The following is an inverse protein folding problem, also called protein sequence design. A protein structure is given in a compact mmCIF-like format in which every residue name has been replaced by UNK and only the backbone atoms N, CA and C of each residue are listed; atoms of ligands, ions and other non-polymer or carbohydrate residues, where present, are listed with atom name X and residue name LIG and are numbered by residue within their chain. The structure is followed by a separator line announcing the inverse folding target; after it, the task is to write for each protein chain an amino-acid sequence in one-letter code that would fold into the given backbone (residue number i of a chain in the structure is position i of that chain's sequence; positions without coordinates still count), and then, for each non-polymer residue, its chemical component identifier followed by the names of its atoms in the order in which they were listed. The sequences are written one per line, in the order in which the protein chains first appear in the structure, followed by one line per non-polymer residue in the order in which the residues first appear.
data_IF_166758624520
#
_entry.id   IF_166758624520
#
_cell.length_a   1.000
_cell.length_b   1.000
_cell.length_c   1.000
_cell.angle_alpha   90.00
_cell.angle_beta   90.00
_cell.angle_gamma   90.00
#
_symmetry.space_group_name_H-M   'P 1'
#
loop_
_entity.id
_entity.type
_entity.pdbx_description
1 polymer ?
#
# COMPACT_ATOMS: atom_id res chain seq x y z
N UNK A 1 -13.41 -5.58 1.89
CA UNK A 1 -13.35 -5.43 0.30
C UNK A 1 -13.59 -3.72 -0.10
N UNK A 2 -14.68 -2.69 0.55
CA UNK A 2 -14.42 -1.79 0.69
C UNK A 2 -13.08 -0.73 0.97
N UNK A 3 -12.22 -0.90 1.67
CA UNK A 3 -11.48 -0.16 2.46
C UNK A 3 -10.19 -0.54 1.68
N UNK A 4 -9.94 -1.39 1.13
CA UNK A 4 -8.60 -1.83 0.61
C UNK A 4 -9.00 -1.59 -0.99
N UNK A 5 -9.86 -0.97 -1.44
CA UNK A 5 -9.91 -0.42 -2.92
C UNK A 5 -9.78 0.87 -2.94
N UNK A 6 -10.19 1.46 -1.81
CA UNK A 6 -9.95 2.92 -1.54
C UNK A 6 -9.04 3.53 -1.22
N UNK A 7 -8.26 2.75 -0.48
CA UNK A 7 -7.13 3.25 0.35
C UNK A 7 -5.74 3.42 -0.69
N UNK A 8 -5.48 2.83 -1.62
CA UNK A 8 -4.77 2.50 -2.88
C UNK A 8 -4.95 3.66 -4.27
N UNK A 9 -6.38 4.64 -3.67
CA UNK A 9 -6.27 5.55 -4.58
C UNK A 9 -5.49 7.21 -3.86
N UNK A 10 -6.14 6.88 -2.10
CA UNK A 10 -6.02 7.92 -1.63
C UNK A 10 -4.62 8.33 -1.77
N UNK A 11 -3.61 6.94 -1.21
CA UNK A 11 -2.25 7.10 -1.16
C UNK A 11 -1.77 7.62 -2.87
N UNK A 12 -2.17 6.80 -3.54
CA UNK A 12 -1.52 7.76 -5.10
C UNK A 12 -1.88 9.35 -5.12
N UNK A 13 -3.27 9.50 -4.44
CA UNK A 13 -3.55 11.01 -4.39
C UNK A 13 -2.00 11.97 -4.25
N UNK A 14 -1.95 11.42 -3.16
CA UNK A 14 -0.58 12.27 -2.39
C UNK A 14 -1.53 12.94 -1.51
N UNK A 15 -2.73 12.71 -1.03
CA UNK A 15 -3.36 13.48 0.31
C UNK A 15 -2.67 13.10 1.50
N UNK A 16 -2.86 13.78 2.52
CA UNK A 16 -2.51 13.55 3.50
C UNK A 16 -3.81 13.73 4.89
N UNK A 17 -4.72 14.34 4.09
CA UNK A 17 -6.01 14.28 5.01
C UNK A 17 -7.52 13.25 4.98
N UNK A 18 -7.16 12.84 5.95
CA UNK A 18 -8.33 11.83 6.62
C UNK A 18 -9.50 12.24 6.07
N UNK A 19 -10.02 13.44 6.40
CA UNK A 19 -11.53 14.37 5.86
C UNK A 19 -11.65 13.85 4.36
N UNK A 20 -10.37 14.52 3.57
CA UNK A 20 -10.34 14.05 1.81
C UNK A 20 -10.62 12.79 1.64
N UNK A 21 -9.76 11.87 2.50
CA UNK A 21 -10.05 10.49 2.05
C UNK A 21 -11.48 9.96 2.34
N UNK A 22 -12.26 10.39 3.20
CA UNK A 22 -13.38 10.14 3.59
C UNK A 22 -14.53 10.89 2.48
N UNK A 23 -14.35 12.00 1.99
CA UNK A 23 -15.32 12.58 1.38
C UNK A 23 -15.22 12.52 -0.11
N UNK A 24 -13.43 12.04 -0.81
CA UNK A 24 -13.55 11.41 -2.09
C UNK A 24 -13.57 10.14 -2.25
N UNK A 25 -13.22 8.76 -1.46
CA UNK A 25 -12.81 7.50 -1.56
C UNK A 25 -13.82 6.84 -0.47
N UNK A 26 -14.24 7.72 0.38
CA UNK A 26 -15.70 6.97 1.65
C UNK A 26 -14.72 6.34 2.23
N UNK A 27 -13.10 6.80 2.59
CA UNK A 27 -12.30 5.68 3.42
C UNK A 27 -12.05 6.25 4.94
N UNK A 28 -12.76 5.77 5.99
CA UNK A 28 -12.62 6.08 7.26
C UNK A 28 -11.77 5.26 8.34
N UNK A 29 -10.97 4.70 7.87
CA UNK A 29 -9.96 3.55 8.17
C UNK A 29 -9.00 5.01 9.28
N UNK A 30 -8.49 5.66 8.32
CA UNK A 30 -7.22 7.01 9.09
C UNK A 30 -7.81 8.06 10.14
N UNK A 31 -9.21 7.99 10.09
CA UNK A 31 -10.07 9.15 11.07
C UNK A 31 -9.53 9.32 12.12
N UNK A 32 -9.46 8.08 13.17
CA UNK A 32 -8.88 8.15 14.34
C UNK A 32 -7.44 8.73 14.62
N UNK A 33 -6.99 8.01 13.61
CA UNK A 33 -5.34 8.07 14.00
C UNK A 33 -5.07 10.11 13.37
N UNK A 34 -5.87 10.50 12.87
CA UNK A 34 -5.98 12.14 12.23
C UNK A 34 -6.11 12.84 13.54
N UNK A 35 -7.14 12.47 14.20
CA UNK A 35 -7.40 12.63 15.74
C UNK A 35 -6.34 12.54 16.75
N UNK A 36 -5.57 11.47 16.87
CA UNK A 36 -4.59 11.20 17.41
C UNK A 36 -3.30 12.13 17.19
N UNK A 37 -2.84 12.20 15.69
CA UNK A 37 -1.39 13.50 15.49
C UNK A 37 -2.08 15.29 15.67
N UNK A 38 -3.96 15.26 15.91
CA UNK A 38 -4.39 16.69 16.52
C UNK A 38 -3.74 16.69 17.93
N UNK A 39 -4.18 15.68 18.41
CA UNK A 39 -3.90 15.88 20.07
C UNK A 39 -2.18 15.61 20.44
N UNK A 40 -1.50 14.97 19.79
CA UNK A 40 -0.40 14.61 20.11
C UNK A 40 1.03 15.56 19.74
N UNK A 41 0.49 15.84 18.46
CA UNK A 41 1.12 16.72 17.71
C UNK A 41 0.66 18.49 17.18
N UNK A 42 -0.51 18.16 17.12
CA UNK A 42 -0.77 20.14 17.05
C UNK A 42 -1.19 20.00 15.41
N UNK A 43 -1.71 18.88 14.92
CA UNK A 43 -1.73 19.01 13.21
C UNK A 43 -2.84 19.24 13.16
N UNK A 44 -3.55 20.08 12.05
CA UNK A 44 -4.30 20.15 11.66
C UNK A 44 -5.86 19.24 11.59
N UNK A 45 -6.82 19.29 11.68
CA UNK A 45 -8.16 19.12 12.15
C UNK A 45 -8.08 18.28 10.31
N UNK A 46 -8.41 16.28 10.69
CA UNK A 46 -7.96 15.58 9.76
C UNK A 46 -6.70 15.17 8.84
N UNK A 47 -5.85 15.88 9.60
CA UNK A 47 -4.41 15.58 8.95
C UNK A 47 -3.45 14.65 9.49
N UNK A 48 -3.14 13.92 9.11
CA UNK A 48 -1.97 12.95 9.70
C UNK A 48 -0.63 13.41 9.71
N UNK A 49 -0.34 14.51 8.77
CA UNK A 49 0.84 14.82 8.63
C UNK A 49 1.77 13.97 7.18
N UNK A 50 2.87 14.17 6.90
CA UNK A 50 3.30 13.57 5.55
C UNK A 50 3.65 12.26 5.67
N UNK A 51 2.61 11.30 6.07
CA UNK A 51 2.22 9.96 5.63
C UNK A 51 2.25 9.24 4.30
N UNK A 52 2.26 8.36 4.06
CA UNK A 52 2.53 7.40 2.64
C UNK A 52 2.10 8.37 1.40
N UNK A 53 1.10 8.78 1.18
CA UNK A 53 1.07 9.45 0.14
C UNK A 53 1.99 10.91 -0.09
N UNK A 54 2.11 11.86 0.74
CA UNK A 54 3.39 12.36 0.87
C UNK A 54 4.28 12.39 0.45
N UNK A 55 4.89 10.90 1.10
CA UNK A 55 6.18 10.31 0.75
C UNK A 55 6.41 9.85 -0.66
N UNK A 56 5.37 9.51 -1.45
CA UNK A 56 5.52 8.99 -2.52
C UNK A 56 5.33 10.34 -3.26
N UNK A 57 4.45 10.92 -3.59
CA UNK A 57 4.54 11.98 -4.38
C UNK A 57 4.80 13.55 -4.51
N UNK A 58 5.33 13.42 -2.54
CA UNK A 58 5.64 14.69 -2.78
C UNK A 58 6.98 14.92 -1.17
N UNK A 59 8.27 13.86 -1.87
CA UNK A 59 9.18 13.89 -1.23
C UNK A 59 9.99 14.98 -1.11
N UNK A 60 10.34 15.16 0.73
CA UNK A 60 10.52 16.82 0.82
C UNK A 60 10.12 17.84 0.24
N UNK A 61 9.12 17.88 -0.18
CA UNK A 61 7.94 18.86 -1.00
C UNK A 61 7.72 18.83 -1.91
N UNK A 62 9.10 18.08 -2.75
CA UNK A 62 9.23 18.63 -4.34
C UNK A 62 9.24 17.56 -5.09
N UNK A 63 9.43 16.32 -4.75
CA UNK A 63 9.91 14.93 -5.70
C UNK A 63 9.02 13.95 -5.77
N UNK A 64 8.13 13.81 -6.88
CA UNK A 64 7.53 12.57 -7.04
C UNK A 64 7.67 11.51 -7.65
N UNK A 65 8.01 10.73 -6.55
CA UNK A 65 8.87 9.48 -6.69
C UNK A 65 8.21 8.57 -7.66
N UNK A 66 6.68 8.52 -7.33
CA UNK A 66 6.26 7.36 -8.15
C UNK A 66 5.96 7.82 -9.82
N UNK A 67 6.40 8.97 -10.24
CA UNK A 67 6.39 9.67 -11.46
C UNK A 67 7.60 9.44 -11.99
N UNK A 68 8.97 9.38 -11.25
CA UNK A 68 10.16 9.69 -11.55
C UNK A 68 10.20 8.15 -11.54
N UNK A 69 9.62 6.96 -10.76
CA UNK A 69 10.16 5.65 -11.14
C UNK A 69 9.22 5.13 -12.60
N UNK A 70 7.80 5.49 -12.82
CA UNK A 70 7.45 5.14 -13.50
C UNK A 70 8.17 5.23 -15.11
N UNK A 71 8.38 6.52 -15.04
CA UNK A 71 9.77 7.49 -16.29
C UNK A 71 11.11 6.26 -16.42
N UNK A 72 11.54 6.06 -15.36
CA UNK A 72 12.89 5.16 -15.44
C UNK A 72 12.31 3.68 -16.12
N UNK A 73 11.19 3.52 -15.06
CA UNK A 73 10.70 1.80 -15.95
C UNK A 73 10.37 1.92 -17.29
N UNK A 74 9.81 3.35 -17.56
CA UNK A 74 9.11 3.02 -19.20
C UNK A 74 10.66 2.99 -20.21
N UNK A 75 11.69 4.58 -20.15
CA UNK A 75 13.00 4.48 -20.62
C UNK A 75 14.07 3.50 -20.40
N UNK A 76 13.96 2.37 -19.42
CA UNK A 76 15.46 1.64 -19.06
C UNK A 76 14.45 0.21 -18.07
N UNK A 77 14.02 -0.43 -18.91
CA UNK A 77 13.29 -1.15 -18.05
C UNK A 77 13.80 -2.77 -16.75
N UNK A 78 14.79 -2.76 -17.51
CA UNK A 78 15.81 -3.83 -16.33
C UNK A 78 16.29 -2.56 -15.58
N UNK A 79 16.35 -1.68 -15.17
CA UNK A 79 17.18 -0.91 -14.16
C UNK A 79 17.04 -1.74 -12.61
N UNK A 80 18.09 -1.11 -12.02
CA UNK A 80 18.46 -1.64 -10.57
C UNK A 80 17.88 -0.46 -9.69
N UNK A 81 17.01 0.59 -10.05
CA UNK A 81 17.35 1.75 -9.49
C UNK A 81 15.75 2.03 -9.12
N UNK A 82 14.76 1.11 -9.44
CA UNK A 82 13.46 1.60 -9.60
C UNK A 82 13.22 0.94 -7.75
N UNK A 83 13.17 1.69 -7.41
CA UNK A 83 13.20 2.10 -5.16
C UNK A 83 12.37 3.28 -5.02
N UNK A 84 11.59 3.39 -4.46
CA UNK A 84 10.93 4.40 -3.45
C UNK A 84 11.00 4.32 -2.16
N UNK A 85 11.82 5.15 -1.44
CA UNK A 85 11.81 5.27 0.20
C UNK A 85 10.17 5.85 0.31
N UNK A 86 9.61 5.68 1.64
CA UNK A 86 8.58 5.72 2.12
C UNK A 86 8.87 6.10 3.77
N UNK A 87 10.31 6.15 3.98
CA UNK A 87 11.00 6.25 4.99
C UNK A 87 11.73 7.95 5.22
N UNK A 88 10.87 8.63 5.44
CA UNK A 88 11.80 10.11 5.38
C UNK A 88 12.48 10.36 7.32
N UNK A 89 13.74 10.56 7.90
CA UNK A 89 13.94 10.02 9.16
C UNK A 89 13.42 11.72 9.56
N UNK A 90 13.67 13.16 8.45
CA UNK A 90 12.97 14.52 8.76
C UNK A 90 11.52 14.58 9.25
N UNK A 91 11.10 13.35 9.13
CA UNK A 91 9.50 13.47 8.91
C UNK A 91 9.31 12.51 10.09
N UNK A 92 9.87 11.73 10.25
CA UNK A 92 9.33 10.85 11.14
C UNK A 92 9.91 11.29 12.74
N UNK A 93 11.03 11.47 12.87
CA UNK A 93 11.72 12.02 14.14
C UNK A 93 13.44 12.91 13.91
N UNK A 94 13.48 13.93 14.41
CA UNK A 94 14.44 14.54 14.18
C UNK A 94 14.53 15.55 15.58
N UNK A 95 16.14 14.70 16.63
CA UNK A 95 16.21 16.04 17.87
C UNK A 95 14.88 15.67 18.74
N UNK A 96 13.88 14.63 18.47
CA UNK A 96 12.67 14.29 19.60
C UNK A 96 11.62 14.99 19.09
N UNK A 97 11.43 16.04 17.87
CA UNK A 97 10.37 16.66 17.00
C UNK A 97 9.64 15.46 16.18
N UNK A 98 8.47 15.41 16.17
CA UNK A 98 8.22 14.57 15.18
C UNK A 98 6.88 15.15 14.32
N UNK A 99 7.14 14.87 13.01
CA UNK A 99 5.86 15.54 11.99
C UNK A 99 4.45 14.06 11.69
N UNK A 100 5.07 13.33 12.14
CA UNK A 100 3.75 12.15 12.16
C UNK A 100 3.97 11.57 13.26
N UNK A 101 2.49 11.07 13.33
CA UNK A 101 2.30 10.65 14.74
C UNK A 101 2.17 9.12 14.47
N UNK A 102 2.04 8.22 13.44
CA UNK A 102 1.88 7.46 12.66
C UNK A 102 2.58 7.35 11.80
N UNK A 103 4.18 6.82 12.15
CA UNK A 103 5.17 6.92 10.59
C UNK A 103 5.03 5.77 9.80
N UNK A 104 5.14 5.29 8.60
CA UNK A 104 5.12 4.38 8.08
C UNK A 104 5.72 3.22 7.98
N UNK A 105 4.74 2.17 8.06
CA UNK A 105 5.19 0.48 8.68
C UNK A 105 5.82 -0.22 7.40
N UNK A 106 5.46 0.61 6.21
CA UNK A 106 6.32 -0.02 4.63
C UNK A 106 7.47 1.06 4.72
N UNK A 107 8.58 0.83 4.43
CA UNK A 107 9.52 1.88 4.66
C UNK A 107 10.32 2.30 3.38
N UNK A 108 10.02 1.15 2.16
CA UNK A 108 10.59 1.20 0.52
C UNK A 108 9.90 0.27 -0.01
N UNK A 109 9.73 0.69 -1.51
CA UNK A 109 9.58 -0.45 -2.55
C UNK A 109 10.12 -0.71 -3.78
N UNK A 110 10.48 -1.78 -3.41
CA UNK A 110 11.68 -2.38 -5.41
C UNK A 110 10.63 -3.06 -6.52
N UNK A 111 10.83 -1.84 -7.08
CA UNK A 111 10.04 -2.35 -8.49
C UNK A 111 10.91 -3.36 -10.21
N UNK A 112 10.92 -4.02 -10.01
CA UNK A 112 11.35 -4.91 -11.50
C UNK A 112 10.42 -5.11 -12.30
N UNK A 113 10.98 -4.58 -13.50
CA UNK A 113 10.25 -4.82 -14.68
C UNK A 113 11.19 -5.95 -14.86
N UNK A 114 11.09 -6.75 -15.64
CA UNK A 114 11.99 -7.90 -16.30
C UNK A 114 11.46 -9.31 -16.75
N UNK A 115 12.12 -9.72 -17.95
CA UNK A 115 11.69 -11.00 -18.72
C UNK A 115 12.02 -11.81 -18.02
N UNK A 116 10.82 -13.14 -17.75
CA UNK A 116 11.16 -14.01 -17.44
C UNK A 116 11.36 -15.16 -18.59
N UNK A 117 12.14 -16.28 -18.47
CA UNK A 117 11.90 -17.44 -19.60
C UNK A 117 10.91 -18.57 -18.46
N UNK A 118 9.50 -18.51 -19.36
CA UNK A 118 8.73 -19.29 -18.80
C UNK A 118 9.06 -20.61 -19.51
N UNK A 119 9.46 -20.83 -20.70
CA UNK A 119 9.67 -22.27 -21.51
C UNK A 119 11.25 -21.72 -22.24
N UNK A 120 11.75 -22.83 -23.15
CA UNK A 120 13.02 -22.83 -23.84
C UNK A 120 12.06 -22.16 -25.25
N UNK A 121 13.13 -20.90 -25.04
CA UNK A 121 12.69 -19.86 -25.85
C UNK A 121 11.51 -18.93 -25.67
N UNK A 122 10.93 -19.01 -24.65
CA UNK A 122 9.73 -18.60 -24.43
C UNK A 122 9.95 -17.11 -23.38
N UNK A 123 9.82 -16.07 -23.38
CA UNK A 123 9.89 -15.00 -22.24
C UNK A 123 8.47 -14.46 -21.96
N UNK A 124 8.18 -14.16 -20.66
CA UNK A 124 7.27 -13.00 -20.17
C UNK A 124 7.59 -12.04 -19.68
N UNK A 125 7.50 -10.69 -19.98
CA UNK A 125 7.62 -9.71 -19.69
C UNK A 125 6.52 -9.56 -18.13
N UNK A 126 6.91 -8.92 -16.99
CA UNK A 126 5.92 -8.79 -15.82
C UNK A 126 6.68 -7.64 -14.91
N UNK A 127 5.98 -7.10 -14.26
CA UNK A 127 6.30 -6.08 -13.21
C UNK A 127 6.32 -7.03 -11.48
N UNK A 128 7.53 -7.34 -11.07
CA UNK A 128 7.70 -7.63 -9.47
C UNK A 128 7.84 -6.70 -8.68
N UNK A 129 7.33 -6.60 -7.03
CA UNK A 129 7.46 -5.57 -6.22
C UNK A 129 7.88 -6.00 -5.08
N UNK A 130 8.91 -5.61 -4.57
CA UNK A 130 8.92 -6.09 -3.14
C UNK A 130 9.35 -5.00 -2.20
N UNK A 131 8.97 -5.35 -1.30
CA UNK A 131 8.71 -4.25 0.19
C UNK A 131 9.16 -4.38 1.76
N UNK A 132 9.45 -3.59 2.00
CA UNK A 132 10.15 -3.32 3.34
C UNK A 132 9.11 -3.07 4.03
N UNK A 133 8.63 -4.05 4.82
CA UNK A 133 8.20 -3.97 6.15
C UNK A 133 8.53 -4.04 7.53
N UNK A 134 8.98 -2.80 7.71
CA UNK A 134 9.96 -2.57 8.96
C UNK A 134 8.94 -2.99 10.82
N UNK A 135 7.55 -3.24 10.71
CA UNK A 135 6.81 -3.31 11.90
C UNK A 135 5.87 -3.78 11.44
N UNK A 136 4.82 -5.31 11.67
CA UNK A 136 4.06 -5.79 10.69
C UNK A 136 3.00 -6.74 11.88
N UNK A 137 2.11 -6.21 12.29
CA UNK A 137 0.82 -6.45 12.94
C UNK A 137 0.23 -7.73 12.21
N UNK A 138 1.02 -8.79 12.33
CA UNK A 138 0.40 -10.00 11.44
C UNK A 138 -1.04 -10.20 11.04
N UNK A 139 -1.53 -10.57 12.06
CA UNK A 139 -3.06 -11.17 11.99
C UNK A 139 -3.82 -9.90 11.80
N UNK A 140 -3.54 -8.68 11.62
CA UNK A 140 -4.68 -7.43 11.13
C UNK A 140 -3.78 -6.41 10.18
N UNK A 141 -3.10 -5.76 10.50
CA UNK A 141 -2.45 -4.64 9.51
C UNK A 141 -1.65 -5.22 8.86
N UNK A 142 -0.85 -6.21 8.58
CA UNK A 142 -0.12 -6.71 7.45
C UNK A 142 -0.97 -7.74 6.09
N UNK A 143 -1.94 -8.26 6.33
CA UNK A 143 -2.65 -8.30 5.42
C UNK A 143 -3.53 -7.49 4.56
N UNK A 144 -3.68 -6.34 4.96
CA UNK A 144 -4.58 -5.46 4.90
C UNK A 144 -3.30 -4.80 4.18
N UNK A 145 -2.53 -4.81 4.44
CA UNK A 145 -1.11 -3.69 3.71
C UNK A 145 -0.83 -4.29 2.80
N UNK A 146 -1.19 -5.57 2.69
CA UNK A 146 -0.18 -6.75 1.02
C UNK A 146 -1.52 -6.91 0.14
N UNK A 147 -2.25 -6.30 0.34
CA UNK A 147 -3.85 -6.36 -0.72
C UNK A 147 -3.72 -4.95 -1.04
N UNK A 148 -3.66 -3.86 -0.18
CA UNK A 148 -3.52 -2.34 -0.55
C UNK A 148 -2.06 -2.26 -1.38
N UNK A 149 -0.90 -2.76 -1.19
CA UNK A 149 0.27 -2.51 -1.87
C UNK A 149 -0.02 -3.50 -2.97
N UNK A 150 -0.15 -4.74 -3.34
CA UNK A 150 -0.93 -5.77 -4.19
C UNK A 150 -1.40 -4.92 -5.12
N UNK A 151 -2.47 -4.20 -5.35
CA UNK A 151 -3.41 -3.56 -5.87
C UNK A 151 -2.68 -2.28 -6.32
N UNK A 152 -1.74 -1.39 -6.07
CA UNK A 152 -1.13 -0.57 -6.00
C UNK A 152 -0.28 -0.87 -7.23
N UNK A 153 0.77 -2.07 -6.79
CA UNK A 153 1.68 -2.83 -8.04
C UNK A 153 0.68 -3.37 -9.41
N UNK A 154 -0.70 -3.73 -9.40
CA UNK A 154 -1.16 -3.66 -10.34
C UNK A 154 -1.40 -2.85 -11.15
N UNK A 155 -1.72 -1.45 -10.42
CA UNK A 155 -1.88 -0.10 -11.30
C UNK A 155 -0.49 0.52 -11.99
N UNK A 156 0.80 0.00 -10.80
CA UNK A 156 1.65 0.37 -11.57
C UNK A 156 2.50 -0.57 -13.41
N UNK A 157 1.56 -1.77 -13.01
CA UNK A 157 1.71 -2.78 -13.87
C UNK A 157 1.18 -2.13 -15.05
N UNK A 158 0.11 -1.76 -15.14
CA UNK A 158 -1.32 -1.27 -16.08
C UNK A 158 -0.41 -0.22 -16.68
N UNK A 159 0.11 1.10 -15.71
CA UNK A 159 0.34 2.29 -16.64
C UNK A 159 2.07 1.58 -17.14
N UNK A 160 2.43 0.76 -16.99
CA UNK A 160 3.45 0.47 -17.94
C UNK A 160 2.76 -0.70 -19.34
N UNK A 161 1.60 -1.03 -19.07
CA UNK A 161 1.30 -1.81 -20.01
C UNK A 161 1.59 -3.56 -20.16
N UNK A 162 1.96 -3.93 -18.73
CA UNK A 162 2.73 -5.07 -18.26
C UNK A 162 1.68 -5.86 -17.43
N UNK A 163 1.82 -7.37 -17.27
CA UNK A 163 0.91 -7.76 -16.29
C UNK A 163 2.20 -7.53 -15.16
N UNK A 164 0.87 -7.58 -14.03
CA UNK A 164 1.36 -7.75 -12.48
C UNK A 164 1.95 -9.12 -12.01
N UNK A 165 3.27 -9.27 -11.64
CA UNK A 165 3.92 -10.21 -11.62
C UNK A 165 4.03 -10.70 -9.97
N UNK A 166 5.16 -10.93 -9.14
CA UNK A 166 5.26 -11.58 -7.72
C UNK A 166 5.38 -9.85 -6.67
N UNK A 167 4.31 -10.12 -5.93
CA UNK A 167 4.80 -9.46 -4.54
C UNK A 167 5.75 -9.65 -3.44
N UNK A 168 6.73 -9.35 -3.15
CA UNK A 168 7.48 -9.67 -1.47
C UNK A 168 7.55 -8.87 -0.87
N UNK A 169 7.09 -9.37 0.46
CA UNK A 169 6.85 -8.66 1.52
C UNK A 169 8.38 -9.67 2.28
N UNK A 170 9.17 -8.51 2.13
CA UNK A 170 10.48 -8.19 3.74
C UNK A 170 9.49 -7.86 5.33
N UNK A 171 9.76 -8.97 6.19
CA UNK A 171 9.15 -8.08 7.53
C UNK A 171 10.24 -8.43 8.04
N UNK A 172 10.67 -7.32 8.66
CA UNK A 172 11.68 -6.48 9.14
C UNK A 172 11.35 -6.96 11.00
N UNK A 173 10.24 -6.70 11.88
CA UNK A 173 9.47 -6.89 12.74
C UNK A 173 8.47 -7.61 12.59
N UNK A 174 7.87 -8.28 12.57
CA UNK A 174 6.88 -9.36 12.60
C UNK A 174 5.84 -9.78 14.05
N UNK A 175 4.64 -9.68 14.12
CA UNK A 175 4.28 -9.32 15.53
C UNK A 175 3.06 -9.70 15.91
N UNK A 176 2.26 -10.20 17.10
CA UNK A 176 1.27 -10.72 17.43
C UNK A 176 1.01 -10.10 18.85
N UNK A 177 -0.16 -9.30 18.98
CA UNK A 177 0.06 -8.67 20.24
C UNK A 177 -0.79 -9.52 21.22
N UNK A 178 -0.55 -9.56 22.62
CA UNK A 178 -0.87 -10.18 23.43
C UNK A 178 -2.66 -10.86 23.11
N UNK A 179 -3.16 -9.40 23.37
CA UNK A 179 -4.72 -8.89 23.31
C UNK A 179 -5.19 -10.12 21.72
N UNK A 180 -4.67 -10.57 20.95
CA UNK A 180 -4.95 -11.07 19.71
C UNK A 180 -4.50 -12.52 19.68
N UNK A 181 -3.66 -12.95 20.56
CA UNK A 181 -3.64 -14.69 20.53
C UNK A 181 -4.13 -15.56 20.41
N UNK A 182 -5.66 -15.00 21.45
CA UNK A 182 -6.49 -16.40 21.45
C UNK A 182 -7.15 -16.55 20.06
N UNK A 183 -7.43 -15.00 19.65
CA UNK A 183 -7.98 -14.94 17.70
C UNK A 183 -7.16 -15.72 16.93
N UNK A 184 -5.61 -15.46 17.37
CA UNK A 184 -4.73 -16.10 16.06
C UNK A 184 -4.98 -17.78 16.40
N UNK A 185 -5.25 -18.26 17.99
CA UNK A 185 -5.40 -19.89 18.16
C UNK A 185 -6.56 -20.14 17.09
N UNK A 186 -7.55 -19.11 17.04
CA UNK A 186 -8.74 -19.61 16.67
C UNK A 186 -9.35 -19.61 14.89
N UNK A 187 -8.28 -18.57 14.20
CA UNK A 187 -7.95 -18.37 13.34
C UNK A 187 -7.06 -19.12 12.53
N UNK A 188 -5.96 -19.66 12.73
CA UNK A 188 -5.00 -21.14 12.26
C UNK A 188 -6.10 -22.63 12.70
N UNK A 189 -7.35 -22.78 13.39
CA UNK A 189 -8.02 -23.66 12.98
C UNK A 189 -8.80 -23.55 11.48
N UNK A 190 -8.56 -22.31 10.98
CA UNK A 190 -9.44 -22.27 9.66
C UNK A 190 -8.83 -22.90 8.10
N UNK A 191 -9.01 -23.91 7.69
CA UNK A 191 -8.61 -24.11 6.41
C UNK A 191 -8.46 -23.01 5.32
N UNK A 192 -7.12 -23.16 4.80
CA UNK A 192 -7.60 -22.17 3.62
C UNK A 192 -8.26 -22.27 2.51
N UNK A 193 -8.90 -21.42 2.25
CA UNK A 193 -9.69 -21.57 0.55
C UNK A 193 -9.27 -21.24 -0.45
N UNK A 194 -9.75 -21.50 -1.84
CA UNK A 194 -9.64 -21.07 -2.69
C UNK A 194 -9.11 -19.71 -3.32
N UNK A 195 -7.96 -19.24 -3.72
CA UNK A 195 -7.28 -17.86 -3.89
C UNK A 195 -8.53 -17.07 -4.86
N UNK A 196 -8.71 -15.96 -4.37
CA UNK A 196 -9.94 -15.10 -5.38
C UNK A 196 -8.83 -14.27 -6.03
N UNK A 197 -9.15 -13.73 -7.89
CA UNK A 197 -8.23 -12.81 -8.65
C UNK A 197 -9.05 -11.60 -8.72
N UNK A 198 -8.33 -10.51 -8.94
CA UNK A 198 -8.90 -9.21 -9.10
C UNK A 198 -8.49 -9.07 -10.56
N UNK A 199 -9.26 -7.73 -10.86
CA UNK A 199 -9.34 -6.92 -12.35
C UNK A 199 -9.60 -6.03 -11.88
N UNK A 200 -8.66 -4.88 -12.32
CA UNK A 200 -8.93 -3.29 -12.76
C UNK A 200 -9.80 -2.73 -14.18
N UNK A 201 -11.13 -2.42 -14.11
CA UNK A 201 -11.78 -2.28 -14.66
C UNK A 201 -12.17 -0.78 -14.75
N UNK A 202 -11.27 0.27 -15.13
CA UNK A 202 -11.20 1.68 -14.98
C UNK A 202 -11.50 2.20 -16.81
N UNK A 203 -11.71 3.12 -16.72
CA UNK A 203 -11.89 4.10 -18.18
C UNK A 203 -10.21 3.91 -19.29
N UNK A 204 -10.57 4.10 -20.31
CA UNK A 204 -9.53 3.64 -21.52
C UNK A 204 -8.25 4.33 -20.91
N UNK A 205 -9.00 6.25 -20.36
CA UNK A 205 -8.43 7.28 -19.96
C UNK A 205 -7.89 7.62 -18.63
N UNK A 206 -8.35 6.70 -17.64
CA UNK A 206 -7.45 6.51 -16.48
C UNK A 206 -5.87 6.21 -16.70
N UNK A 207 -5.41 6.88 -15.75
CA UNK A 207 -3.96 6.73 -15.26
C UNK A 207 -4.02 6.36 -14.07
N UNK A 208 -2.43 6.19 -13.53
CA UNK A 208 -2.57 5.68 -11.87
C UNK A 208 -2.22 7.06 -11.73
N UNK A 209 -2.35 8.06 -11.77
CA UNK A 209 -2.37 9.82 -10.93
C UNK A 209 -4.13 10.07 -10.81
N UNK A 210 -4.76 9.25 -11.90
CA UNK A 210 -5.88 10.13 -11.82
C UNK A 210 -7.06 8.72 -12.99
N UNK A 211 -8.48 9.09 -12.23
CA UNK A 211 -8.97 8.54 -13.23
C UNK A 211 -9.60 7.24 -12.84
N UNK A 212 -9.25 6.65 -11.91
CA UNK A 212 -9.13 5.51 -11.10
C UNK A 212 -10.75 5.69 -10.13
N UNK A 213 -11.42 4.87 -10.01
CA UNK A 213 -12.34 4.46 -8.97
C UNK A 213 -12.60 3.41 -8.10
N UNK A 214 -12.46 3.20 -6.89
CA UNK A 214 -13.04 1.89 -5.98
C UNK A 214 -13.18 0.88 -6.39
N UNK A 215 -14.61 1.14 -7.41
CA UNK A 215 -15.48 0.32 -8.25
C UNK A 215 -14.87 -0.34 -9.47
N UNK A 216 -13.64 0.33 -9.98
CA UNK A 216 -12.66 0.06 -10.93
C UNK A 216 -12.39 -2.03 -10.40
N UNK A 217 -11.97 -1.75 -9.42
CA UNK A 217 -11.37 -3.26 -8.83
C UNK A 217 -12.31 -4.14 -8.38
N UNK A 218 -12.76 -5.47 -8.95
CA UNK A 218 -13.21 -6.22 -9.27
C UNK A 218 -12.94 -7.81 -8.59
N UNK A 219 -13.11 -8.26 -7.48
CA UNK A 219 -12.84 -9.51 -6.82
C UNK A 219 -13.23 -10.71 -7.53
N UNK A 220 -12.63 -11.28 -7.93
CA UNK A 220 -13.67 -12.62 -8.43
C UNK A 220 -13.42 -13.86 -8.06
N UNK A 221 -14.36 -14.53 -7.73
CA UNK A 221 -14.43 -15.92 -6.99
C UNK A 221 -13.74 -15.68 -5.76
N UNK A 222 -13.71 -14.73 -4.97
CA UNK A 222 -13.52 -14.42 -3.32
C UNK A 222 -14.58 -15.88 -2.61
N UNK A 223 -13.91 -16.57 -1.69
CA UNK A 223 -14.49 -16.74 -0.92
C UNK A 223 -13.31 -16.88 0.74
N UNK A 224 -13.87 -16.37 1.77
CA UNK A 224 -13.74 -16.23 2.78
C UNK A 224 -14.35 -17.44 4.26
N UNK A 225 -13.99 -17.17 4.69
CA UNK A 225 -14.72 -17.61 6.22
C UNK A 225 -15.55 -16.45 6.87
N UNK A 226 -15.96 -16.98 8.16
CA UNK A 226 -16.75 -15.74 8.91
C UNK A 226 -15.57 -14.76 9.27
N UNK A 227 -16.40 -13.03 9.41
CA UNK A 227 -15.46 -11.97 9.41
C UNK A 227 -15.43 -12.53 10.92
N UNK A 228 -13.81 -12.37 11.28
CA UNK A 228 -13.47 -12.40 12.74
C UNK A 228 -12.77 -11.17 12.94
N UNK A 229 -13.60 -10.42 14.18
CA UNK A 229 -12.85 -9.52 14.52
C UNK A 229 -11.52 -9.26 15.22
N UNK A 230 -10.33 -9.22 14.82
CA UNK A 230 -9.06 -8.89 15.48
C UNK A 230 -8.93 -7.86 16.16
N UNK A 231 -8.68 -7.45 17.49
CA UNK A 231 -8.89 -5.75 17.93
C UNK A 231 -7.29 -5.40 17.53
N UNK A 232 -7.23 -3.92 17.56
CA UNK A 232 -5.75 -3.31 17.12
C UNK A 232 -5.41 -2.46 18.11
N UNK A 233 -4.26 -2.73 18.54
CA UNK A 233 -3.40 -1.80 19.69
C UNK A 233 -3.48 -0.25 19.14
N UNK A 234 -3.28 0.36 20.36
CA UNK A 234 -3.28 1.67 20.14
C UNK A 234 -2.36 2.79 21.33
#
# INVERSE_FOLDING_TARGET
ERIITREPLWILSGSTSAKEAEEKFGLTLWTRWAEDSRRKLGTPEGELGPVYGYQLRHWNGRTDQLKELIEMLKRAPETRRAVVSLWNLEDVEIGGVKRVNVANCISQLHFSRMKYRVREGEYEERLDMAMTHRSADLPAGAPHDWAVWGLIQMLVAKELGIPPGTLTAHIEDGQIYEMQIEKVKELLKREPLPRATVTIEGPASATIYEGHQPADFKLNNYQAHEKMFMPVAT
#
